data_IF_568122333722
#
_entry.id   IF_568122333722
#
_cell.length_a   1.000
_cell.length_b   1.000
_cell.length_c   1.000
_cell.angle_alpha   90.00
_cell.angle_beta   90.00
_cell.angle_gamma   90.00
#
_symmetry.space_group_name_H-M   'P 1'
#
loop_
_entity.id
_entity.type
_entity.pdbx_description
1 polymer ?
#
# COMPACT_ATOMS: atom_id res chain seq x y z
N UNK A 1 5.14 -25.02 -0.41
CA UNK A 1 4.89 -24.18 -1.74
C UNK A 1 6.25 -23.37 -1.26
N UNK A 2 7.28 -23.03 -1.97
CA UNK A 2 8.43 -22.68 -2.01
C UNK A 2 8.45 -20.98 -2.01
N UNK A 3 9.16 -19.89 -1.34
CA UNK A 3 9.36 -18.97 -1.80
C UNK A 3 9.31 -18.32 -2.75
N UNK A 4 8.68 -17.38 -3.69
CA UNK A 4 8.71 -16.78 -5.17
C UNK A 4 10.59 -16.91 -5.12
N UNK A 5 11.38 -17.25 -5.99
CA UNK A 5 12.47 -17.40 -6.21
C UNK A 5 13.34 -15.85 -6.80
N UNK A 6 12.70 -14.82 -6.03
CA UNK A 6 13.39 -13.20 -5.76
C UNK A 6 12.75 -13.01 -4.62
N UNK A 7 12.29 -12.99 -3.78
CA UNK A 7 12.03 -12.10 -2.07
C UNK A 7 13.33 -11.91 -1.92
N UNK A 8 14.05 -10.89 -1.09
CA UNK A 8 14.94 -10.65 -0.53
C UNK A 8 15.12 -9.64 0.04
N UNK A 9 15.39 -9.32 1.38
CA UNK A 9 15.80 -7.91 2.21
C UNK A 9 16.56 -7.13 1.61
N UNK A 10 15.73 -5.86 2.24
CA UNK A 10 16.74 -4.31 1.67
C UNK A 10 16.34 -3.42 2.84
N UNK A 11 17.40 -3.19 2.68
CA UNK A 11 17.66 -1.48 3.28
C UNK A 11 17.46 -0.54 3.07
N UNK A 12 16.80 0.29 2.88
CA UNK A 12 17.05 1.82 2.46
C UNK A 12 16.96 3.12 3.23
N UNK A 13 17.47 4.72 2.82
CA UNK A 13 17.65 5.55 3.95
C UNK A 13 16.23 6.29 3.64
N UNK A 14 16.22 7.33 4.74
CA UNK A 14 14.91 7.90 4.97
C UNK A 14 15.48 9.20 5.85
N UNK A 15 16.06 10.22 5.37
CA UNK A 15 17.08 11.18 6.27
C UNK A 15 17.82 10.72 7.08
N UNK A 16 18.46 10.11 8.67
CA UNK A 16 19.03 9.79 8.79
C UNK A 16 18.71 8.02 9.57
N UNK A 17 17.32 7.88 8.74
CA UNK A 17 17.29 6.48 9.36
C UNK A 17 17.50 5.35 7.98
N UNK A 18 17.52 4.23 8.76
CA UNK A 18 17.83 3.19 7.76
C UNK A 18 16.31 2.16 8.22
N UNK A 19 15.46 2.28 7.10
CA UNK A 19 14.59 0.87 7.25
C UNK A 19 15.10 -0.08 6.77
N UNK A 20 13.90 -1.00 7.19
CA UNK A 20 13.67 -1.98 6.29
C UNK A 20 13.07 -2.42 5.75
N UNK A 21 13.23 -3.40 4.52
CA UNK A 21 11.71 -3.84 3.35
C UNK A 21 11.86 -5.48 3.26
N UNK A 22 11.02 -5.82 2.63
CA UNK A 22 10.84 -7.20 1.70
C UNK A 22 10.58 -6.80 0.13
N UNK A 23 11.57 -6.81 -0.85
CA UNK A 23 11.20 -6.88 -2.22
C UNK A 23 11.33 -8.11 -3.18
N UNK A 24 9.97 -8.16 -3.31
CA UNK A 24 9.72 -9.51 -4.45
C UNK A 24 9.57 -8.95 -6.01
N UNK A 25 10.62 -9.61 -6.61
CA UNK A 25 10.45 -9.58 -8.05
C UNK A 25 9.97 -10.75 -9.52
N UNK A 26 8.96 -10.75 -9.77
CA UNK A 26 8.61 -11.49 -10.83
C UNK A 26 9.19 -11.25 -12.01
N UNK A 27 10.05 -12.11 -12.93
CA UNK A 27 10.34 -12.36 -14.13
C UNK A 27 9.80 -11.63 -14.99
N UNK A 28 10.28 -9.89 -15.39
CA UNK A 28 9.44 -9.52 -16.26
C UNK A 28 8.33 -8.60 -15.82
N UNK A 29 8.41 -8.38 -14.69
CA UNK A 29 7.46 -7.50 -13.74
C UNK A 29 6.78 -6.17 -14.59
N UNK A 30 5.50 -6.23 -14.14
CA UNK A 30 4.78 -4.99 -14.79
C UNK A 30 4.70 -3.97 -14.73
N UNK A 31 4.75 -4.18 -13.56
CA UNK A 31 4.60 -2.47 -12.48
C UNK A 31 5.17 -3.09 -10.95
N UNK A 32 5.15 -1.96 -10.62
CA UNK A 32 6.36 -2.39 -8.53
C UNK A 32 5.08 -1.76 -8.05
N UNK A 33 4.82 -2.53 -6.67
CA UNK A 33 3.61 -2.05 -5.78
C UNK A 33 4.13 -1.80 -4.89
N UNK A 34 4.50 -0.72 -3.94
CA UNK A 34 5.11 -0.08 -2.55
C UNK A 34 3.75 -0.40 -1.35
N UNK A 35 3.86 -1.19 -0.59
CA UNK A 35 3.44 -1.27 0.52
C UNK A 35 3.55 -0.67 1.84
N UNK A 36 2.48 0.00 2.15
CA UNK A 36 2.55 0.69 3.42
C UNK A 36 1.44 0.04 4.32
N UNK A 37 1.85 -0.69 5.78
CA UNK A 37 1.36 -2.01 6.46
C UNK A 37 0.46 -0.39 7.56
N UNK A 38 -0.16 -1.29 8.20
CA UNK A 38 -0.89 -0.54 9.29
C UNK A 38 -0.44 -0.03 10.38
N UNK A 39 -0.81 0.33 11.87
CA UNK A 39 -0.03 0.62 13.09
C UNK A 39 -0.07 -0.52 13.56
N UNK A 40 0.79 -0.98 14.08
CA UNK A 40 1.43 -2.22 14.94
C UNK A 40 1.62 -3.55 14.43
N UNK A 41 2.66 -3.19 12.63
CA UNK A 41 2.52 -4.43 11.70
C UNK A 41 4.05 -3.44 11.66
N UNK A 42 4.44 -4.33 10.17
CA UNK A 42 5.78 -4.05 9.73
C UNK A 42 5.80 -4.96 7.93
N UNK A 43 6.83 -4.98 7.75
CA UNK A 43 7.30 -5.18 6.27
C UNK A 43 6.88 -7.04 6.19
N UNK A 44 6.81 -7.21 7.33
CA UNK A 44 6.44 -8.71 7.34
C UNK A 44 5.48 -9.11 7.62
N UNK A 45 4.12 -8.46 7.72
CA UNK A 45 2.23 -8.86 7.93
C UNK A 45 2.29 -9.91 7.12
N UNK A 46 2.22 -11.21 7.76
CA UNK A 46 1.20 -12.36 6.80
C UNK A 46 0.04 -11.75 5.77
N UNK A 47 -0.81 -10.79 6.26
CA UNK A 47 -2.08 -10.08 4.99
C UNK A 47 -1.05 -9.70 3.89
N UNK A 48 -0.20 -8.75 4.27
CA UNK A 48 0.01 -7.65 2.83
C UNK A 48 1.40 -9.02 2.52
N UNK A 49 1.80 -10.07 3.34
CA UNK A 49 2.39 -11.07 2.16
C UNK A 49 1.94 -12.19 1.16
N UNK A 50 0.35 -12.31 1.66
CA UNK A 50 -0.65 -13.08 1.05
C UNK A 50 -1.10 -12.40 -0.34
N UNK A 51 -1.32 -11.26 -0.19
CA UNK A 51 -2.14 -9.90 -1.19
C UNK A 51 -0.66 -9.83 -2.22
N UNK A 52 0.86 -9.67 -1.55
CA UNK A 52 2.31 -9.68 -2.38
C UNK A 52 2.31 -10.81 -3.22
N UNK A 53 2.01 -11.75 -2.39
CA UNK A 53 2.07 -13.08 -3.48
C UNK A 53 1.53 -13.67 -4.19
N UNK A 54 0.16 -12.86 -4.30
CA UNK A 54 -1.06 -12.82 -5.51
C UNK A 54 -0.36 -11.98 -6.50
N UNK A 55 -0.09 -10.73 -5.93
CA UNK A 55 0.57 -9.43 -6.95
C UNK A 55 1.39 -10.42 -8.15
N UNK A 56 2.51 -11.02 -7.69
CA UNK A 56 4.05 -11.68 -7.56
C UNK A 56 3.37 -12.68 -8.75
N UNK A 57 2.49 -13.39 -8.37
CA UNK A 57 1.83 -14.86 -9.94
C UNK A 57 1.05 -13.97 -11.03
N UNK A 58 0.59 -12.75 -10.61
CA UNK A 58 0.05 -12.06 -11.66
C UNK A 58 0.82 -11.16 -12.56
N UNK A 59 1.98 -11.04 -12.31
CA UNK A 59 3.52 -10.66 -12.73
C UNK A 59 3.39 -9.11 -12.21
N UNK A 60 3.20 -8.60 -11.10
CA UNK A 60 3.28 -7.47 -10.27
C UNK A 60 4.81 -7.52 -9.42
N UNK A 61 5.55 -6.63 -9.22
CA UNK A 61 6.85 -6.28 -8.33
C UNK A 61 5.97 -5.81 -6.83
N UNK A 62 6.78 -6.27 -5.65
CA UNK A 62 6.41 -5.73 -4.39
C UNK A 62 7.30 -5.39 -3.82
N UNK A 63 6.98 -4.27 -2.73
CA UNK A 63 8.01 -3.52 -2.16
C UNK A 63 7.52 -3.66 -0.70
N UNK A 64 7.24 -4.70 0.25
CA UNK A 64 6.75 -4.38 1.46
C UNK A 64 7.75 -3.44 3.05
N UNK A 65 7.50 -1.81 2.90
CA UNK A 65 8.56 -1.45 3.41
C UNK A 65 8.01 -1.53 4.90
N UNK A 66 9.26 -0.85 5.62
CA UNK A 66 8.59 -0.71 7.00
C UNK A 66 8.49 0.43 6.88
N UNK A 67 7.50 1.20 7.80
CA UNK A 67 7.31 2.94 8.41
C UNK A 67 7.93 3.32 9.46
N UNK A 68 8.82 2.35 10.26
CA UNK A 68 9.23 2.72 11.33
C UNK A 68 10.72 2.32 11.53
N UNK A 69 11.24 2.49 12.33
CA UNK A 69 12.50 1.86 12.42
C UNK A 69 12.10 1.25 13.92
N UNK A 70 12.64 0.07 14.45
CA UNK A 70 12.99 -0.90 15.31
C UNK A 70 12.45 0.03 16.71
N UNK A 71 13.12 1.07 16.74
CA UNK A 71 12.96 1.84 17.88
C UNK A 71 11.92 2.22 18.07
N UNK A 72 11.80 3.37 17.06
CA UNK A 72 9.96 3.56 17.00
C UNK A 72 9.03 3.46 16.94
N UNK A 73 9.57 1.91 16.41
CA UNK A 73 8.00 0.58 16.82
C UNK A 73 7.76 0.26 17.81
N UNK A 74 9.00 0.65 18.67
CA UNK A 74 9.34 0.23 20.28
C UNK A 74 8.22 1.44 21.11
N UNK A 75 8.69 2.25 21.06
CA UNK A 75 7.94 3.62 21.36
C UNK A 75 6.40 3.79 20.83
N UNK A 76 6.39 3.61 19.67
CA UNK A 76 4.58 3.38 18.96
C UNK A 76 3.92 2.65 19.86
N UNK A 77 4.66 1.64 20.32
CA UNK A 77 3.52 -0.23 20.87
C UNK A 77 3.35 0.67 22.40
N UNK A 78 4.20 1.43 22.92
CA UNK A 78 3.93 1.98 24.52
C UNK A 78 3.47 3.60 24.44
N UNK A 79 3.07 4.33 23.53
CA UNK A 79 2.55 5.62 23.27
C UNK A 79 1.89 5.83 22.55
N UNK A 80 1.66 5.34 21.45
CA UNK A 80 0.83 5.57 20.18
C UNK A 80 1.40 6.88 19.39
N UNK A 81 2.79 7.37 19.64
CA UNK A 81 2.65 8.41 18.86
C UNK A 81 2.38 8.46 17.77
N UNK A 82 2.88 7.38 16.60
CA UNK A 82 3.63 7.36 15.38
C UNK A 82 2.19 6.89 14.56
N UNK A 83 1.25 6.50 15.57
CA UNK A 83 -0.08 5.38 14.72
C UNK A 83 -0.77 6.35 14.26
N UNK A 84 -1.20 7.94 14.18
CA UNK A 84 -1.74 9.05 12.98
C UNK A 84 -0.89 9.78 12.73
N UNK A 85 0.67 9.79 12.66
CA UNK A 85 1.60 10.55 12.46
C UNK A 85 1.15 10.14 10.89
N UNK A 86 0.40 10.83 9.75
CA UNK A 86 0.44 10.74 8.73
C UNK A 86 1.36 11.26 7.52
N UNK A 87 2.04 12.36 8.24
CA UNK A 87 2.88 13.00 7.89
C UNK A 87 4.77 12.49 7.62
N UNK A 88 5.03 11.91 8.76
CA UNK A 88 5.90 10.94 8.94
C UNK A 88 6.31 9.76 8.29
N UNK A 89 4.68 9.34 8.42
CA UNK A 89 4.37 7.65 7.94
C UNK A 89 4.12 8.03 6.15
N UNK A 90 3.99 9.13 5.34
CA UNK A 90 4.23 9.35 4.22
C UNK A 90 5.96 9.62 3.59
N UNK A 91 6.58 9.86 4.78
CA UNK A 91 7.67 10.48 4.16
C UNK A 91 8.52 9.46 4.11
N UNK A 92 8.03 7.99 5.16
CA UNK A 92 8.60 6.59 4.72
C UNK A 92 8.17 6.04 3.67
N UNK A 93 7.12 6.19 3.43
CA UNK A 93 6.59 5.78 1.75
C UNK A 93 7.28 6.09 0.48
N UNK A 94 7.47 7.51 0.35
CA UNK A 94 8.32 8.53 -0.37
C UNK A 94 9.65 7.81 -1.02
N UNK A 95 10.17 7.69 0.62
CA UNK A 95 11.75 7.27 1.20
C UNK A 95 11.96 5.74 0.06
N UNK A 96 10.68 4.53 0.53
CA UNK A 96 10.56 3.75 -0.48
C UNK A 96 10.55 3.88 -1.58
N UNK A 97 9.43 4.22 -1.97
CA UNK A 97 9.29 4.92 -3.83
C UNK A 97 10.76 5.29 -4.29
N UNK A 98 11.00 6.22 -3.70
CA UNK A 98 12.62 6.64 -4.12
C UNK A 98 13.54 5.89 -4.36
N UNK A 99 14.19 5.06 -3.14
CA UNK A 99 15.11 3.90 -3.01
C UNK A 99 14.25 2.90 -4.22
N UNK A 100 13.37 2.72 -4.88
CA UNK A 100 12.80 1.54 -5.46
C UNK A 100 12.80 2.37 -6.86
N UNK A 101 13.04 3.48 -7.46
CA UNK A 101 13.71 4.10 -8.06
C UNK A 101 15.20 4.20 -8.54
N UNK A 102 15.96 3.97 -7.69
CA UNK A 102 17.30 3.05 -7.72
C UNK A 102 17.78 1.66 -8.52
N UNK A 103 16.99 1.01 -7.69
CA UNK A 103 17.11 -0.34 -8.37
C UNK A 103 17.09 -0.43 -9.78
N UNK A 104 18.16 -1.28 -10.94
CA UNK A 104 18.57 -1.45 -11.89
C UNK A 104 17.05 -2.12 -12.44
N UNK A 105 16.69 -2.85 -11.66
CA UNK A 105 15.23 -4.03 -12.09
C UNK A 105 13.80 -3.05 -11.95
N UNK A 106 14.04 -2.44 -11.15
CA UNK A 106 12.73 -1.53 -10.75
C UNK A 106 12.60 0.03 -11.40
N UNK A 107 13.44 0.43 -11.92
CA UNK A 107 13.54 1.82 -12.11
C UNK A 107 13.02 2.48 -12.96
N UNK A 108 12.43 1.52 -14.22
CA UNK A 108 11.49 1.78 -15.41
C UNK A 108 9.99 1.36 -14.84
N UNK A 109 10.13 0.95 -14.31
CA UNK A 109 8.41 0.15 -13.99
C UNK A 109 7.52 1.04 -13.61
N UNK A 110 6.05 1.21 -13.76
CA UNK A 110 5.16 1.82 -13.28
C UNK A 110 5.22 1.98 -11.56
N UNK A 111 4.58 2.75 -11.45
CA UNK A 111 4.68 2.69 -9.87
C UNK A 111 3.12 2.82 -9.03
N UNK A 112 2.76 1.67 -8.04
CA UNK A 112 1.98 1.77 -7.26
C UNK A 112 1.61 1.63 -6.38
N UNK A 113 0.56 2.21 -5.39
CA UNK A 113 0.73 2.38 -3.74
C UNK A 113 -0.39 1.09 -3.23
N UNK A 114 0.22 0.59 -2.28
CA UNK A 114 -0.82 -0.41 -1.42
C UNK A 114 -1.32 -0.15 -0.10
N UNK A 115 -1.76 0.56 0.46
CA UNK A 115 -1.68 0.87 1.96
C UNK A 115 -2.45 0.07 2.55
N UNK A 116 -2.47 -0.42 3.78
CA UNK A 116 -3.61 -1.21 4.88
C UNK A 116 -4.03 -0.13 5.95
N UNK A 117 -4.89 -0.47 6.69
CA UNK A 117 -5.45 0.43 7.88
C UNK A 117 -4.85 2.01 7.82
N UNK A 118 -4.07 2.81 8.67
CA UNK A 118 -3.43 3.98 8.94
C UNK A 118 -2.58 4.29 7.56
N UNK A 119 -1.90 3.17 7.25
CA UNK A 119 -1.00 3.02 6.13
C UNK A 119 -1.74 3.72 4.40
N UNK A 120 -2.82 3.21 4.79
CA UNK A 120 -3.63 3.91 3.68
C UNK A 120 -3.86 5.30 3.56
N UNK A 121 -3.79 6.26 4.40
CA UNK A 121 -3.53 7.51 4.87
C UNK A 121 -2.01 8.06 4.59
N UNK A 122 -1.15 7.05 4.45
CA UNK A 122 0.52 7.34 4.31
C UNK A 122 0.56 7.26 2.78
N UNK A 123 -0.43 6.11 1.94
CA UNK A 123 0.09 5.82 0.88
C UNK A 123 -0.77 7.49 -0.41
N UNK A 124 -1.98 7.35 0.51
CA UNK A 124 -2.67 8.57 -0.40
C UNK A 124 -1.38 9.97 -0.12
N UNK A 125 -1.41 10.30 1.09
CA UNK A 125 -0.33 11.19 0.99
C UNK A 125 0.74 11.53 0.25
N UNK A 126 1.35 10.42 0.44
CA UNK A 126 2.81 10.19 -0.77
C UNK A 126 2.13 10.38 -2.38
N UNK A 127 1.32 9.94 -2.70
CA UNK A 127 0.62 10.20 -4.05
C UNK A 127 0.36 11.58 -4.49
N UNK A 128 -0.06 12.50 -3.20
CA UNK A 128 -0.52 13.67 -3.97
C UNK A 128 1.29 14.62 -3.82
N UNK A 129 2.25 14.22 -3.72
CA UNK A 129 3.93 14.19 -3.45
C UNK A 129 4.29 13.52 -5.15
N UNK A 130 3.82 12.91 -5.03
CA UNK A 130 4.45 11.95 -6.32
C UNK A 130 3.45 11.91 -7.40
N UNK A 131 3.70 12.58 -8.23
CA UNK A 131 2.60 12.41 -9.82
C UNK A 131 2.68 11.67 -10.62
N UNK A 132 4.29 10.50 -10.69
CA UNK A 132 4.23 9.20 -11.40
C UNK A 132 3.39 8.20 -10.94
N UNK A 133 2.96 8.47 -9.58
CA UNK A 133 2.01 7.06 -8.83
C UNK A 133 0.74 6.82 -10.03
N UNK A 134 0.54 5.81 -10.51
CA UNK A 134 -0.32 5.54 -11.10
C UNK A 134 -1.95 5.09 -10.75
N UNK A 135 -1.22 4.65 -9.79
CA UNK A 135 -2.54 3.71 -8.87
C UNK A 135 -2.41 3.37 -7.35
N UNK A 136 -3.25 3.93 -6.61
CA UNK A 136 -3.53 3.38 -5.02
C UNK A 136 -4.37 2.50 -4.58
N UNK A 137 -4.29 1.99 -4.10
CA UNK A 137 -5.12 0.62 -3.68
C UNK A 137 -5.05 0.73 -1.55
N UNK A 138 -6.50 0.94 -1.19
CA UNK A 138 -6.64 0.84 0.41
C UNK A 138 -7.07 0.11 0.86
N UNK A 139 -7.00 -1.55 1.93
CA UNK A 139 -7.51 -2.02 2.33
C UNK A 139 -7.96 -1.73 3.62
N UNK A 140 -8.95 -1.90 4.11
CA UNK A 140 -9.21 -1.90 5.45
C UNK A 140 -9.07 -0.13 5.93
N UNK A 141 -8.51 0.58 4.93
CA UNK A 141 -7.82 2.17 5.62
C UNK A 141 -8.69 2.88 6.49
N UNK A 142 -7.94 4.00 6.72
CA UNK A 142 -7.91 4.99 7.09
C UNK A 142 -7.54 6.31 6.45
N UNK A 143 -8.47 6.17 5.23
CA UNK A 143 -8.62 7.45 4.52
C UNK A 143 -8.65 8.89 4.81
N UNK A 144 -9.89 8.71 5.98
CA UNK A 144 -10.12 9.66 6.59
C UNK A 144 -8.91 10.57 7.39
N UNK A 145 -7.80 10.50 7.48
CA UNK A 145 -6.84 10.64 8.10
C UNK A 145 -5.58 11.88 7.27
N UNK A 146 -6.34 11.28 6.15
CA UNK A 146 -5.63 12.20 4.86
C UNK A 146 -7.05 12.97 3.86
N UNK A 147 -7.78 13.64 4.68
CA UNK A 147 -9.38 13.45 4.04
C UNK A 147 -9.18 15.23 3.45
N UNK A 148 -7.92 16.53 4.10
CA UNK A 148 -8.07 17.41 3.60
C UNK A 148 -7.24 17.66 2.19
N UNK A 149 -6.68 16.31 1.69
CA UNK A 149 -5.55 16.60 0.81
C UNK A 149 -6.19 14.99 -0.16
N UNK A 150 -7.03 14.31 0.36
CA UNK A 150 -8.01 13.67 -1.27
C UNK A 150 -7.83 14.04 -2.59
N UNK A 151 -9.03 15.75 -2.48
CA UNK A 151 -8.59 16.22 -3.97
C UNK A 151 -7.39 16.18 -4.86
N UNK A 152 -6.10 16.53 -4.22
CA UNK A 152 -5.20 16.65 -4.81
C UNK A 152 -4.99 15.18 -5.32
N UNK A 153 -5.12 13.92 -5.21
CA UNK A 153 -4.61 12.82 -5.86
C UNK A 153 -5.07 12.50 -7.21
N UNK A 154 -4.67 12.33 -7.40
CA UNK A 154 -4.55 11.92 -9.27
C UNK A 154 -4.10 10.97 -9.96
N UNK A 155 -3.94 9.70 -9.16
CA UNK A 155 -3.62 8.61 -9.40
C UNK A 155 -4.93 7.66 -8.88
N UNK A 156 -5.21 6.48 -9.68
CA UNK A 156 -6.85 6.10 -9.84
C UNK A 156 -6.57 5.48 -8.38
N UNK A 157 -7.61 5.21 -7.83
CA UNK A 157 -7.84 5.24 -6.39
C UNK A 157 -8.80 3.99 -5.89
N UNK A 158 -8.56 3.14 -5.23
CA UNK A 158 -9.70 1.90 -4.89
C UNK A 158 -9.48 1.45 -3.25
N UNK A 159 -11.06 1.86 -2.79
CA UNK A 159 -11.03 1.63 -1.33
C UNK A 159 -11.66 0.33 -1.50
N UNK A 160 -10.87 -0.65 -0.97
CA UNK A 160 -11.51 -2.13 -0.28
C UNK A 160 -11.99 -1.58 1.07
N UNK A 161 -13.16 -1.98 1.33
CA UNK A 161 -13.57 -2.42 2.73
C UNK A 161 -14.78 -3.44 3.34
N UNK A 162 -14.39 -3.68 4.36
CA UNK A 162 -14.87 -4.87 4.61
C UNK A 162 -16.23 -4.88 5.13
N UNK A 163 -17.47 -5.61 4.69
CA UNK A 163 -18.87 -5.45 4.93
C UNK A 163 -19.09 -5.48 6.58
N UNK A 164 -18.68 -6.04 7.47
CA UNK A 164 -18.86 -6.01 8.79
C UNK A 164 -17.51 -5.09 9.64
N UNK A 165 -17.00 -4.35 8.80
CA UNK A 165 -15.89 -3.23 9.48
C UNK A 165 -16.85 -2.01 9.33
N UNK A 166 -18.33 -1.69 10.06
CA UNK A 166 -19.12 -0.88 10.51
C UNK A 166 -18.08 0.20 10.71
N UNK A 167 -16.99 0.71 11.52
CA UNK A 167 -16.67 2.15 11.98
C UNK A 167 -16.00 2.46 10.79
N UNK A 168 -15.39 1.71 9.41
CA UNK A 168 -14.59 2.01 9.09
C UNK A 168 -15.48 2.38 7.59
N UNK A 169 -16.45 2.06 7.56
CA UNK A 169 -17.62 2.28 6.13
C UNK A 169 -18.00 3.33 5.92
N UNK A 170 -18.56 4.85 7.12
CA UNK A 170 -18.76 6.00 6.78
C UNK A 170 -17.41 6.50 6.54
N UNK A 171 -16.15 6.19 7.29
CA UNK A 171 -14.70 6.92 6.74
C UNK A 171 -14.51 6.91 5.31
N UNK A 172 -14.67 5.78 5.27
CA UNK A 172 -14.53 5.47 3.53
C UNK A 172 -15.24 5.59 3.00
N UNK A 173 -16.94 6.15 2.75
CA UNK A 173 -17.65 6.74 2.12
C UNK A 173 -17.31 8.37 2.25
N UNK A 174 -17.29 8.65 3.43
CA UNK A 174 -16.61 10.66 3.09
C UNK A 174 -15.44 10.70 2.28
N UNK A 175 -14.62 9.32 2.31
CA UNK A 175 -13.49 9.93 2.17
C UNK A 175 -13.07 9.53 0.14
N UNK A 176 -14.16 8.58 0.28
CA UNK A 176 -14.29 8.61 -1.39
C UNK A 176 -15.00 9.33 -2.21
N UNK A 177 -16.41 10.16 -1.69
CA UNK A 177 -16.79 11.25 -1.79
C UNK A 177 -15.87 12.40 -2.10
N UNK A 178 -14.98 12.88 -1.60
CA UNK A 178 -13.59 13.78 -1.29
C UNK A 178 -12.54 13.59 -2.26
N UNK A 179 -12.46 12.11 -3.17
CA UNK A 179 -11.42 11.80 -4.38
C UNK A 179 -12.66 12.15 -5.43
N UNK A 180 -11.22 13.30 -6.30
CA UNK A 180 -11.75 13.60 -7.84
C UNK A 180 -11.20 12.79 -8.61
N UNK A 181 -10.35 11.92 -8.86
CA UNK A 181 -9.78 11.04 -9.84
C UNK A 181 -10.28 9.92 -10.14
N UNK A 182 -9.74 8.82 -11.46
CA UNK A 182 -10.86 8.24 -10.99
C UNK A 182 -10.82 6.76 -9.72
N UNK A 183 -12.20 6.55 -9.47
CA UNK A 183 -12.42 5.92 -8.22
C UNK A 183 -13.48 4.69 -8.14
N UNK A 184 -12.95 4.06 -7.30
CA UNK A 184 -13.85 2.73 -6.92
C UNK A 184 -13.87 2.71 -5.57
N UNK A 185 -15.22 2.22 -5.03
CA UNK A 185 -15.20 1.93 -3.75
C UNK A 185 -16.06 0.12 -3.85
N UNK A 186 -14.80 -0.73 -2.88
CA UNK A 186 -15.17 -2.29 -3.28
C UNK A 186 -15.59 -2.48 -1.66
N UNK A 187 -16.90 -3.56 -1.46
CA UNK A 187 -17.34 -3.80 -0.30
C UNK A 187 -16.98 -5.42 -0.38
N UNK A 188 -16.55 -6.03 0.66
CA UNK A 188 -15.91 -7.09 0.73
C UNK A 188 -16.79 -7.89 1.55
N UNK A 189 -18.00 -8.69 1.21
CA UNK A 189 -18.72 -9.13 2.23
C UNK A 189 -18.13 -10.12 3.24
N UNK A 190 -19.38 -10.23 4.43
CA UNK A 190 -19.08 -10.51 5.74
C UNK A 190 -17.31 -10.23 5.86
N UNK A 191 -16.55 -9.53 5.42
CA UNK A 191 -15.24 -9.22 5.98
C UNK A 191 -15.47 -8.65 7.08
N UNK A 192 -14.88 -8.79 7.77
CA UNK A 192 -14.26 -7.35 9.19
C UNK A 192 -12.60 -6.96 8.53
N UNK A 193 -12.81 -5.91 9.53
CA UNK A 193 -10.82 -5.33 9.41
C UNK A 193 -10.36 -5.81 9.10
N UNK A 194 -9.86 -7.01 9.37
CA UNK A 194 -8.48 -7.90 9.29
C UNK A 194 -8.45 -8.57 8.09
N UNK A 195 -10.18 -8.65 7.74
CA UNK A 195 -9.84 -9.29 6.23
C UNK A 195 -9.38 -11.22 6.55
N UNK A 196 -9.60 -11.68 7.51
CA UNK A 196 -9.16 -13.01 8.36
C UNK A 196 -10.17 -14.06 7.64
N UNK A 197 -11.59 -13.58 7.32
CA UNK A 197 -12.88 -14.74 6.98
C UNK A 197 -12.06 -15.03 5.81
N UNK A 198 -12.40 -16.53 5.72
CA UNK A 198 -12.09 -17.18 4.37
C UNK A 198 -13.06 -16.66 3.32
N UNK A 199 -11.65 -16.82 1.80
CA UNK A 199 -12.08 -15.97 0.59
C UNK A 199 -12.16 -14.80 0.70
N UNK A 200 -11.71 -13.54 1.99
CA UNK A 200 -11.94 -12.47 2.28
C UNK A 200 -10.61 -12.03 1.74
N UNK A 201 -9.39 -12.36 2.11
CA UNK A 201 -7.97 -11.93 1.43
C UNK A 201 -7.54 -12.42 -0.26
N UNK A 202 -8.60 -13.22 -0.83
CA UNK A 202 -7.94 -13.78 -1.81
C UNK A 202 -9.26 -12.86 -2.86
N UNK A 203 -9.85 -12.43 -1.92
CA UNK A 203 -11.53 -10.89 -2.92
C UNK A 203 -10.38 -9.65 -2.90
N UNK A 204 -9.75 -9.16 -2.00
CA UNK A 204 -8.50 -8.34 -1.65
C UNK A 204 -8.01 -8.59 -2.82
N UNK A 205 -7.14 -9.18 -3.11
CA UNK A 205 -6.09 -9.45 -3.70
C UNK A 205 -6.08 -9.53 -5.09
N UNK A 206 -8.04 -10.42 -5.60
CA UNK A 206 -8.64 -10.25 -7.53
C UNK A 206 -8.55 -8.60 -7.82
N UNK A 207 -9.45 -8.14 -6.29
CA UNK A 207 -9.57 -6.64 -6.78
C UNK A 207 -8.31 -5.82 -6.99
N UNK A 208 -7.29 -5.88 -6.29
CA UNK A 208 -6.05 -5.15 -6.03
C UNK A 208 -5.39 -5.28 -7.69
N UNK A 209 -5.50 -6.71 -8.34
CA UNK A 209 -4.89 -6.90 -9.66
C UNK A 209 -5.76 -6.29 -10.64
N UNK A 210 -6.79 -6.56 -10.62
CA UNK A 210 -7.88 -6.12 -11.67
C UNK A 210 -7.23 -4.42 -11.37
N UNK A 211 -7.54 -4.06 -10.64
CA UNK A 211 -7.62 -1.89 -10.79
C UNK A 211 -6.26 -2.00 -11.21
N UNK A 212 -5.42 -2.20 -10.58
CA UNK A 212 -3.76 -2.45 -11.10
C UNK A 212 -4.28 -2.46 -12.74
N UNK A 213 -4.10 -3.48 -13.35
CA UNK A 213 -3.88 -4.28 -14.67
C UNK A 213 -4.83 -2.94 -15.28
N UNK A 214 -5.86 -2.66 -14.84
CA UNK A 214 -6.92 -1.94 -15.69
C UNK A 214 -6.48 -0.13 -15.78
N UNK A 215 -5.44 0.08 -15.27
CA UNK A 215 -4.77 1.36 -15.00
C UNK A 215 -3.19 1.61 -15.28
N UNK A 216 -2.80 0.67 -15.32
CA UNK A 216 -1.12 0.05 -16.16
C UNK A 216 -1.31 0.63 -17.25
N UNK A 217 -0.48 2.30 -16.85
CA UNK A 217 0.21 2.51 -17.97
C UNK A 217 0.78 2.09 -19.64
N UNK A 218 -0.01 1.99 -20.76
CA UNK A 218 0.35 1.31 -21.59
C UNK A 218 1.66 1.78 -21.95
N UNK A 219 2.52 0.67 -21.98
CA UNK A 219 4.00 1.08 -22.52
C UNK A 219 4.22 2.12 -23.93
N UNK A 220 5.19 3.24 -23.67
CA UNK A 220 5.50 3.86 -24.79
C UNK A 220 6.20 2.61 -25.72
N UNK A 221 5.76 2.62 -26.49
CA UNK A 221 6.38 1.41 -27.78
C UNK A 221 7.77 1.88 -28.44
#
# INVERSE_FOLDING_TARGET
MGAPASEREISFPCGEETLAGLLSMPKGAKAIVVFAHGSGSNHRSARNAEVARMLFDAGFASMRADLLTPDEAELNERTGQFQFDVATLAERVLAASTFVGTLEEAQLLPLAYFGASTGAAAVLTAAVKRRDVYAVVSRGGRPDLAIKILPEVKAATLFIVGGEDVPIIPLTEESYAALTCEKELAVVPDATHLFEEPGALEMVGRLTIDWLTRFLPKGQG
#
